data_IF_696647364451
#
_entry.id   IF_696647364451
#
_cell.length_a   1.000
_cell.length_b   1.000
_cell.length_c   1.000
_cell.angle_alpha   90.00
_cell.angle_beta   90.00
_cell.angle_gamma   90.00
#
_symmetry.space_group_name_H-M   'P 1'
#
loop_
_entity.id
_entity.type
_entity.pdbx_description
1 polymer ?
#
# COMPACT_ATOMS: atom_id res chain seq x y z
N UNK A 1 22.47 -1.78 13.39
CA UNK A 1 21.74 -2.26 14.30
C UNK A 1 22.44 -2.74 15.79
N UNK A 2 21.95 -2.63 16.61
CA UNK A 2 22.09 -3.09 18.16
C UNK A 2 22.47 -4.75 17.86
N UNK A 3 22.95 -5.49 18.88
CA UNK A 3 22.97 -7.25 19.07
C UNK A 3 21.79 -7.36 19.98
N UNK A 4 21.30 -8.22 19.77
CA UNK A 4 19.89 -8.65 20.76
C UNK A 4 21.13 -8.80 22.37
N UNK A 5 22.01 -9.20 22.17
CA UNK A 5 22.62 -9.41 23.77
C UNK A 5 22.16 -10.63 24.19
N UNK A 6 21.45 -11.30 23.57
CA UNK A 6 21.49 -13.00 24.07
C UNK A 6 22.23 -13.47 23.38
N UNK A 7 23.17 -13.80 22.86
CA UNK A 7 24.34 -14.70 23.22
C UNK A 7 25.79 -13.75 22.47
N UNK A 8 26.97 -14.04 22.60
CA UNK A 8 28.27 -13.73 22.79
C UNK A 8 28.53 -13.67 21.48
N UNK A 9 28.26 -15.27 21.08
CA UNK A 9 29.14 -15.26 19.79
C UNK A 9 28.00 -15.84 18.63
N UNK A 10 28.21 -16.55 17.49
CA UNK A 10 27.28 -17.07 16.30
C UNK A 10 27.28 -18.45 16.73
N UNK A 11 28.51 -19.16 17.12
CA UNK A 11 28.64 -20.72 17.74
C UNK A 11 27.03 -20.59 18.84
N UNK A 12 27.29 -19.38 19.59
CA UNK A 12 25.96 -19.68 21.07
C UNK A 12 25.14 -19.36 20.36
N UNK A 13 24.50 -18.77 19.53
CA UNK A 13 23.54 -18.15 18.53
C UNK A 13 22.97 -19.32 18.16
N UNK A 14 23.85 -20.00 17.18
CA UNK A 14 23.22 -21.42 16.75
C UNK A 14 22.77 -22.30 17.32
N UNK A 15 23.71 -22.26 18.65
CA UNK A 15 23.16 -23.44 19.66
C UNK A 15 21.55 -22.56 20.18
N UNK A 16 21.64 -21.85 20.75
CA UNK A 16 20.47 -21.25 21.23
C UNK A 16 19.05 -21.31 20.46
N UNK A 17 19.66 -21.24 18.83
CA UNK A 17 18.70 -21.09 17.88
C UNK A 17 17.98 -22.37 17.77
N UNK A 18 19.06 -23.39 17.31
CA UNK A 18 19.00 -25.08 16.93
C UNK A 18 18.21 -25.65 17.94
N UNK A 19 18.38 -25.74 19.10
CA UNK A 19 17.88 -26.06 20.03
C UNK A 19 16.37 -25.51 20.66
N UNK A 20 16.04 -24.06 20.72
CA UNK A 20 14.95 -23.83 20.41
C UNK A 20 13.88 -23.93 19.37
N UNK A 21 14.27 -25.38 18.09
CA UNK A 21 13.56 -25.41 17.18
C UNK A 21 13.81 -24.64 15.73
N UNK A 22 14.70 -23.69 15.72
CA UNK A 22 14.53 -23.31 14.42
C UNK A 22 15.59 -24.08 13.84
N UNK A 23 15.21 -24.26 12.42
CA UNK A 23 15.61 -25.66 11.72
C UNK A 23 16.36 -25.08 10.24
N UNK A 24 16.10 -24.13 10.06
CA UNK A 24 16.96 -23.14 8.86
C UNK A 24 17.10 -22.05 8.86
N UNK A 25 18.64 -21.73 8.79
CA UNK A 25 19.15 -20.67 8.98
C UNK A 25 19.29 -19.91 6.97
N UNK A 26 18.55 -18.60 7.68
CA UNK A 26 18.34 -17.60 6.45
C UNK A 26 19.69 -16.48 6.70
N UNK A 27 20.72 -16.59 5.75
CA UNK A 27 21.69 -15.79 5.46
C UNK A 27 22.63 -15.83 6.25
N UNK A 28 22.68 -16.65 7.42
CA UNK A 28 23.38 -16.03 8.75
C UNK A 28 24.90 -16.49 8.86
N UNK A 29 24.40 -18.01 8.14
CA UNK A 29 25.80 -19.42 7.97
C UNK A 29 26.80 -19.18 9.54
N UNK A 30 25.36 -19.42 10.38
CA UNK A 30 25.65 -19.76 11.89
C UNK A 30 25.38 -20.97 12.05
N UNK A 31 25.03 -21.90 11.96
CA UNK A 31 24.25 -23.15 10.96
C UNK A 31 25.56 -24.57 10.44
N UNK A 32 25.70 -23.79 8.97
CA UNK A 32 26.62 -24.54 8.42
C UNK A 32 28.06 -24.65 9.15
N UNK A 33 28.55 -23.05 9.66
CA UNK A 33 29.63 -23.18 9.94
C UNK A 33 29.90 -23.51 11.74
N UNK A 34 28.88 -24.25 12.70
CA UNK A 34 29.19 -24.41 14.03
C UNK A 34 28.26 -25.63 14.66
N UNK A 35 27.41 -26.25 13.29
CA UNK A 35 26.65 -27.66 14.04
C UNK A 35 27.09 -28.63 14.06
N UNK A 36 28.22 -28.44 13.35
CA UNK A 36 29.11 -30.16 13.46
C UNK A 36 30.02 -29.69 15.18
N UNK A 37 30.48 -28.76 15.34
CA UNK A 37 31.55 -28.77 16.54
C UNK A 37 30.33 -28.40 17.98
N UNK A 38 28.54 -28.28 17.54
CA UNK A 38 28.17 -28.10 18.58
C UNK A 38 27.76 -29.64 19.24
N UNK A 39 27.53 -30.47 17.72
CA UNK A 39 27.30 -31.79 17.84
C UNK A 39 28.53 -32.61 18.77
N UNK A 40 29.41 -32.59 18.51
CA UNK A 40 30.64 -32.70 19.00
C UNK A 40 30.93 -32.65 20.59
N UNK A 41 30.91 -31.21 20.97
CA UNK A 41 30.79 -31.16 22.18
C UNK A 41 29.69 -31.82 23.20
N UNK A 42 28.46 -32.11 22.20
CA UNK A 42 27.30 -33.07 22.88
C UNK A 42 25.82 -31.52 23.56
N UNK A 43 26.18 -30.50 22.51
CA UNK A 43 26.11 -29.26 23.04
C UNK A 43 24.12 -29.05 21.68
N UNK A 44 24.52 -29.94 20.75
CA UNK A 44 23.29 -30.31 20.01
C UNK A 44 23.20 -31.82 19.82
N UNK A 45 22.08 -32.13 19.92
CA UNK A 45 21.85 -34.01 19.84
C UNK A 45 22.48 -34.52 17.94
N UNK A 46 22.41 -35.25 17.68
CA UNK A 46 22.70 -35.83 16.53
C UNK A 46 20.73 -35.88 15.86
N UNK A 47 20.06 -36.57 17.26
CA UNK A 47 18.36 -37.05 17.07
C UNK A 47 17.74 -35.57 16.50
N UNK A 48 18.00 -35.04 17.18
CA UNK A 48 17.59 -33.48 16.93
C UNK A 48 18.01 -32.68 15.35
N UNK A 49 19.04 -33.03 15.00
CA UNK A 49 19.79 -33.29 13.28
C UNK A 49 18.80 -33.85 12.58
N UNK A 50 18.76 -35.04 13.20
CA UNK A 50 17.99 -36.17 12.11
C UNK A 50 16.22 -35.33 11.96
N UNK A 51 15.71 -35.08 12.59
CA UNK A 51 14.35 -34.83 12.93
C UNK A 51 14.22 -33.22 11.87
N UNK A 52 15.01 -32.57 12.40
CA UNK A 52 15.05 -31.47 11.84
C UNK A 52 15.48 -31.44 9.92
N UNK A 53 16.33 -32.16 9.49
CA UNK A 53 16.44 -33.16 8.61
C UNK A 53 15.09 -33.19 7.59
N UNK A 54 14.55 -34.24 8.66
CA UNK A 54 13.66 -34.81 8.11
C UNK A 54 12.53 -33.93 7.97
N UNK A 55 12.58 -33.11 8.62
CA UNK A 55 11.32 -32.03 8.30
C UNK A 55 11.58 -31.49 7.06
N UNK A 56 12.62 -30.71 6.91
CA UNK A 56 13.13 -29.61 5.52
C UNK A 56 12.82 -31.44 3.97
N UNK A 57 13.44 -31.91 4.48
CA UNK A 57 13.48 -33.28 3.33
C UNK A 57 11.94 -33.73 3.29
N UNK A 58 10.86 -33.98 4.09
CA UNK A 58 9.82 -34.15 3.85
C UNK A 58 8.88 -32.81 3.16
N UNK A 59 9.23 -32.02 3.33
CA UNK A 59 8.78 -30.40 2.70
C UNK A 59 9.05 -30.90 1.10
N UNK A 60 10.16 -31.08 0.86
CA UNK A 60 10.96 -31.38 -0.59
C UNK A 60 10.53 -32.35 -1.34
N UNK A 61 9.93 -33.94 -0.64
CA UNK A 61 8.83 -34.70 -1.10
C UNK A 61 7.54 -34.59 -1.60
N UNK A 62 6.79 -33.56 -0.43
CA UNK A 62 5.52 -33.14 -0.63
C UNK A 62 5.56 -32.00 -1.94
N UNK A 63 6.63 -31.67 -2.17
CA UNK A 63 6.66 -30.87 -3.23
C UNK A 63 7.22 -31.34 -4.69
N UNK A 64 7.31 -32.33 -4.95
CA UNK A 64 7.28 -33.10 -5.95
C UNK A 64 8.95 -33.04 -6.24
N UNK A 65 9.52 -32.03 -5.23
CA UNK A 65 11.43 -31.98 -5.82
C UNK A 65 12.44 -32.89 -6.19
N UNK A 66 11.66 -33.98 -5.45
CA UNK A 66 12.85 -35.45 -5.74
C UNK A 66 12.21 -36.19 -7.03
N UNK A 67 11.34 -36.18 -7.41
CA UNK A 67 10.41 -36.94 -8.75
C UNK A 67 10.68 -35.20 -10.02
N UNK A 68 10.68 -34.19 -9.37
CA UNK A 68 10.64 -33.00 -10.80
C UNK A 68 11.18 -32.08 -9.84
N UNK A 69 12.82 -31.79 -10.09
CA UNK A 69 13.74 -30.87 -9.33
C UNK A 69 13.34 -30.09 -10.36
N UNK A 70 13.12 -29.25 -11.19
CA UNK A 70 13.19 -28.45 -12.25
C UNK A 70 12.17 -27.79 -12.77
N UNK A 71 11.68 -26.81 -12.45
CA UNK A 71 10.68 -25.76 -13.03
C UNK A 71 10.64 -25.68 -14.36
N UNK A 72 9.57 -25.90 -14.95
CA UNK A 72 9.90 -25.69 -16.51
C UNK A 72 9.98 -24.29 -17.26
N UNK A 73 10.75 -24.24 -18.02
CA UNK A 73 11.37 -22.82 -18.38
C UNK A 73 10.12 -22.14 -19.03
N UNK A 74 9.46 -20.98 -18.58
CA UNK A 74 8.94 -19.81 -19.39
C UNK A 74 9.44 -18.46 -19.75
N UNK A 75 8.96 -18.08 -20.75
CA UNK A 75 9.34 -16.84 -20.74
C UNK A 75 8.50 -15.57 -20.18
N UNK A 76 9.13 -14.33 -19.41
CA UNK A 76 8.01 -13.21 -18.95
C UNK A 76 6.78 -13.31 -19.77
N UNK A 77 6.67 -13.15 -20.71
CA UNK A 77 5.23 -12.86 -21.67
C UNK A 77 4.25 -13.91 -20.99
N UNK A 78 4.73 -14.97 -20.95
CA UNK A 78 3.77 -16.54 -20.51
C UNK A 78 3.89 -16.40 -18.93
N UNK A 79 4.37 -16.11 -18.05
CA UNK A 79 4.81 -15.78 -16.41
C UNK A 79 3.69 -14.64 -16.20
N UNK A 80 4.34 -13.78 -16.39
CA UNK A 80 4.08 -12.60 -16.02
C UNK A 80 2.78 -11.71 -16.80
N UNK A 81 1.93 -11.01 -16.06
CA UNK A 81 1.17 -9.79 -16.77
C UNK A 81 0.06 -10.45 -18.01
N UNK A 82 -0.14 -12.01 -17.56
CA UNK A 82 -0.89 -12.34 -18.56
C UNK A 82 -2.40 -11.93 -18.53
N UNK A 83 -3.26 -11.71 -19.39
CA UNK A 83 -4.47 -10.90 -20.05
C UNK A 83 -5.61 -10.94 -18.07
N UNK A 84 -5.82 -12.67 -17.83
CA UNK A 84 -6.38 -12.54 -17.14
C UNK A 84 -6.08 -12.14 -15.60
N UNK A 85 -4.49 -12.35 -15.47
CA UNK A 85 -4.14 -12.07 -14.24
C UNK A 85 -4.13 -10.53 -13.90
N UNK A 86 -3.85 -9.48 -14.98
CA UNK A 86 -4.59 -8.42 -14.79
C UNK A 86 -5.73 -7.92 -14.83
N UNK A 87 -6.82 -8.72 -15.44
CA UNK A 87 -8.15 -8.65 -14.94
C UNK A 87 -8.64 -9.03 -13.92
N UNK A 88 -8.24 -10.05 -12.80
CA UNK A 88 -8.01 -10.20 -11.72
C UNK A 88 -7.49 -8.91 -10.41
N UNK A 89 -6.46 -8.61 -10.68
CA UNK A 89 -5.38 -7.90 -10.20
C UNK A 89 -6.64 -6.08 -10.22
N UNK A 90 -7.33 -6.33 -11.12
CA UNK A 90 -7.79 -5.09 -11.49
C UNK A 90 -9.41 -4.70 -10.62
N UNK A 91 -10.16 -6.03 -10.43
CA UNK A 91 -11.21 -6.52 -9.62
C UNK A 91 -10.95 -6.50 -7.84
N UNK A 92 -9.51 -7.12 -7.82
CA UNK A 92 -9.32 -7.03 -6.34
C UNK A 92 -8.79 -5.55 -6.04
N UNK A 93 -7.75 -4.68 -6.51
CA UNK A 93 -7.74 -3.56 -6.13
C UNK A 93 -8.82 -2.78 -5.90
N UNK A 94 -10.06 -2.93 -7.12
CA UNK A 94 -11.43 -2.25 -6.61
C UNK A 94 -12.28 -2.41 -5.55
N UNK A 95 -11.78 -3.87 -4.95
CA UNK A 95 -12.68 -4.25 -3.78
C UNK A 95 -12.09 -3.99 -2.52
N UNK A 96 -10.40 -3.53 -2.88
CA UNK A 96 -9.91 -2.93 -2.03
C UNK A 96 -10.41 -1.63 -1.41
N UNK A 97 -10.82 -0.92 -2.19
CA UNK A 97 -10.86 0.61 -2.02
C UNK A 97 -11.72 1.03 -1.09
N UNK A 98 -11.52 2.11 -0.26
CA UNK A 98 -12.17 2.73 0.96
C UNK A 98 -12.72 3.92 0.49
N UNK A 99 -13.92 4.05 0.46
CA UNK A 99 -15.05 5.29 0.67
C UNK A 99 -14.62 5.76 1.76
N UNK A 100 -14.39 7.11 2.06
CA UNK A 100 -14.11 7.76 3.56
C UNK A 100 -15.48 8.57 3.94
N UNK A 101 -15.75 9.60 2.61
CA UNK A 101 -16.16 10.57 2.67
C UNK A 101 -16.78 10.75 1.29
N UNK A 102 -17.88 11.09 1.42
CA UNK A 102 -18.77 11.31 0.15
C UNK A 102 -19.53 12.85 0.74
N UNK A 103 -19.45 14.01 0.75
CA UNK A 103 -20.02 14.55 0.59
C UNK A 103 -20.71 15.86 -0.35
N UNK A 104 -21.92 16.27 -0.52
CA UNK A 104 -22.68 16.46 -1.41
C UNK A 104 -23.29 15.77 -2.69
N UNK A 105 -22.67 14.33 -2.50
CA UNK A 105 -22.78 13.41 -3.83
C UNK A 105 -21.83 13.54 -4.76
N UNK A 106 -20.53 14.30 -4.89
CA UNK A 106 -19.88 14.33 -5.78
C UNK A 106 -19.38 12.82 -6.57
N UNK A 107 -19.34 11.72 -5.90
CA UNK A 107 -19.16 10.49 -6.22
C UNK A 107 -20.51 9.92 -6.26
N UNK A 108 -21.13 9.48 -7.51
CA UNK A 108 -19.65 9.29 -8.68
C UNK A 108 -19.59 10.61 -9.23
N UNK A 109 -18.88 10.33 -10.10
CA UNK A 109 -18.55 11.50 -11.63
C UNK A 109 -19.59 11.30 -12.31
N UNK A 110 -20.20 12.23 -12.42
CA UNK A 110 -21.11 11.92 -13.70
C UNK A 110 -21.51 13.25 -14.24
N UNK A 111 -21.84 13.73 -15.68
CA UNK A 111 -21.68 14.47 -16.43
C UNK A 111 -20.58 15.80 -16.37
N UNK A 112 -19.22 15.12 -15.84
CA UNK A 112 -18.16 16.11 -15.42
C UNK A 112 -17.78 16.57 -16.97
N UNK A 113 -17.17 17.59 -17.84
CA UNK A 113 -16.68 17.88 -18.55
C UNK A 113 -15.49 18.22 -19.19
N UNK A 114 -14.98 18.90 -17.70
CA UNK A 114 -13.71 19.28 -17.12
C UNK A 114 -12.89 18.75 -15.88
N UNK A 115 -12.12 17.84 -15.89
CA UNK A 115 -11.36 17.40 -14.75
C UNK A 115 -9.79 17.79 -14.90
N UNK A 116 -9.46 18.16 -13.39
CA UNK A 116 -8.16 18.59 -13.08
C UNK A 116 -7.42 17.52 -12.47
N UNK A 117 -6.66 17.01 -12.89
CA UNK A 117 -6.06 16.04 -11.91
C UNK A 117 -4.66 16.39 -11.28
N UNK A 118 -4.55 16.79 -10.22
CA UNK A 118 -3.67 17.43 -9.66
C UNK A 118 -2.72 16.01 -8.32
N UNK A 119 -1.69 16.35 -8.26
CA UNK A 119 -0.45 16.00 -7.50
C UNK A 119 0.56 15.03 -7.85
N UNK A 120 1.28 15.25 -6.61
CA UNK A 120 2.61 14.11 -6.98
C UNK A 120 2.08 12.18 -7.36
N UNK A 121 0.98 11.73 -6.83
CA UNK A 121 0.93 10.44 -7.08
C UNK A 121 0.05 9.96 -8.16
N UNK A 122 -0.41 11.34 -9.14
CA UNK A 122 -1.50 11.27 -10.02
C UNK A 122 -1.00 10.14 -11.53
N UNK A 123 0.55 10.79 -11.21
CA UNK A 123 1.17 10.19 -12.76
C UNK A 123 2.93 9.24 -11.98
N UNK A 124 2.42 8.75 -11.11
CA UNK A 124 3.79 7.88 -10.31
C UNK A 124 3.28 6.41 -10.44
N UNK A 125 4.15 5.83 -11.03
CA UNK A 125 4.03 4.46 -10.95
C UNK A 125 4.79 3.70 -9.77
N UNK A 126 6.13 4.06 -9.40
CA UNK A 126 7.00 3.48 -8.52
C UNK A 126 6.07 3.30 -6.75
N UNK A 127 5.56 4.48 -6.58
CA UNK A 127 4.45 4.48 -5.45
C UNK A 127 4.05 4.10 -5.38
N UNK A 128 2.99 3.91 -6.52
CA UNK A 128 1.50 3.13 -6.67
C UNK A 128 1.94 1.68 -6.51
N UNK A 129 2.77 0.84 -6.61
CA UNK A 129 3.70 -0.48 -6.60
C UNK A 129 3.22 -0.96 -4.85
N UNK A 130 3.88 0.19 -4.04
CA UNK A 130 3.89 0.12 -2.95
C UNK A 130 5.11 -1.01 -2.29
N UNK A 131 5.48 -1.16 -1.10
CA UNK A 131 6.47 -1.77 -0.92
C UNK A 131 6.26 -3.30 -0.90
N UNK A 132 7.69 -3.98 -0.92
CA UNK A 132 7.37 -5.42 -1.26
C UNK A 132 7.31 -5.95 -2.35
N UNK A 133 7.19 -4.65 -3.51
CA UNK A 133 6.84 -5.13 -5.52
C UNK A 133 7.12 -6.03 -5.57
N UNK A 134 8.47 -7.10 -5.10
CA UNK A 134 9.01 -8.10 -6.28
C UNK A 134 9.73 -7.94 -7.20
N UNK A 135 9.28 -8.03 -8.33
CA UNK A 135 9.84 -7.85 -9.69
C UNK A 135 9.21 -7.00 -10.19
N UNK A 136 8.13 -5.94 -9.71
CA UNK A 136 7.36 -4.85 -10.60
C UNK A 136 8.93 -3.61 -10.89
N UNK A 137 8.09 -3.05 -11.77
CA UNK A 137 8.84 -2.04 -11.89
C UNK A 137 7.63 -0.76 -12.35
N UNK A 138 8.42 0.63 -12.73
CA UNK A 138 6.92 1.43 -12.54
C UNK A 138 5.92 1.66 -13.90
N UNK A 139 6.65 0.98 -15.02
CA UNK A 139 6.06 0.93 -16.65
C UNK A 139 5.10 -0.20 -16.09
N UNK A 140 5.27 -1.29 -15.20
CA UNK A 140 4.38 -1.92 -14.88
C UNK A 140 2.92 -1.71 -14.56
N UNK A 141 2.72 -0.35 -13.87
CA UNK A 141 1.71 0.00 -13.45
C UNK A 141 0.40 1.31 -14.27
N UNK A 142 -0.29 1.22 -14.36
CA UNK A 142 -1.63 2.24 -14.08
C UNK A 142 -2.06 3.15 -13.52
N UNK A 143 -1.03 4.25 -13.95
CA UNK A 143 -1.35 5.71 -13.31
C UNK A 143 -2.33 6.15 -13.22
N UNK A 144 -2.98 6.54 -11.94
CA UNK A 144 -4.31 7.44 -11.40
C UNK A 144 -4.64 7.86 -12.75
N UNK A 145 -3.38 8.91 -13.31
CA UNK A 145 -4.05 9.64 -14.43
C UNK A 145 -4.40 9.32 -15.79
N UNK A 146 -3.88 8.12 -16.33
CA UNK A 146 -3.86 6.77 -17.22
C UNK A 146 -4.90 6.44 -17.39
N UNK A 147 -5.26 6.15 -16.15
CA UNK A 147 -6.82 5.39 -15.46
C UNK A 147 -8.04 6.18 -15.86
N UNK A 148 -7.46 7.44 -15.56
CA UNK A 148 -9.00 8.40 -15.90
C UNK A 148 -8.73 9.13 -17.35
N UNK A 149 -7.86 8.85 -17.81
CA UNK A 149 -7.54 8.98 -19.24
C UNK A 149 -8.78 8.21 -20.04
N UNK A 150 -8.20 6.94 -19.92
CA UNK A 150 -8.89 6.34 -20.24
C UNK A 150 -10.36 6.05 -20.50
N UNK A 151 -10.65 6.36 -18.93
CA UNK A 151 -12.23 6.21 -18.18
C UNK A 151 -12.73 7.35 -18.91
N UNK A 152 -12.30 8.79 -19.30
CA UNK A 152 -13.39 9.83 -19.84
C UNK A 152 -13.13 10.27 -20.91
N UNK A 153 -12.54 9.03 -21.85
CA UNK A 153 -12.20 9.27 -23.20
C UNK A 153 -13.70 9.78 -23.54
N UNK A 154 -13.19 11.10 -24.53
CA UNK A 154 -14.34 11.14 -25.30
C UNK A 154 -15.47 12.18 -24.24
N UNK A 155 -15.45 11.67 -23.11
CA UNK A 155 -16.89 12.48 -22.22
C UNK A 155 -16.01 13.65 -21.63
N UNK A 156 -14.96 13.83 -21.25
CA UNK A 156 -14.47 14.72 -20.13
C UNK A 156 -12.95 15.48 -21.09
N UNK A 157 -12.91 16.24 -20.75
CA UNK A 157 -11.40 17.12 -20.83
C UNK A 157 -10.28 17.04 -20.00
N UNK A 158 -9.35 16.47 -19.35
CA UNK A 158 -8.03 16.28 -18.56
C UNK A 158 -7.14 17.44 -18.51
N UNK A 159 -6.67 18.02 -17.69
CA UNK A 159 -5.54 18.95 -17.48
C UNK A 159 -4.76 18.01 -16.08
N UNK A 160 -3.62 18.02 -16.38
CA UNK A 160 -2.53 17.40 -15.79
C UNK A 160 -1.63 18.41 -14.78
N UNK A 161 -1.55 18.67 -13.31
CA UNK A 161 -0.79 19.29 -12.40
C UNK A 161 0.17 18.50 -11.58
N UNK A 162 1.24 19.10 -11.50
CA UNK A 162 2.65 18.18 -10.28
C UNK A 162 2.11 18.22 -8.98
N UNK A 163 1.57 19.98 -9.10
CA UNK A 163 1.31 20.63 -8.32
C UNK A 163 2.62 20.34 -6.68
N UNK A 164 3.14 19.66 -6.33
CA UNK A 164 4.34 19.17 -5.14
C UNK A 164 4.91 18.12 -5.86
N UNK A 165 6.34 17.33 -5.03
CA UNK A 165 6.82 16.16 -4.73
C UNK A 165 5.91 15.83 -3.51
N UNK A 166 5.72 14.32 -3.43
CA UNK A 166 5.83 13.49 -2.45
C UNK A 166 6.07 14.20 -1.24
N UNK A 167 7.12 14.87 -0.77
CA UNK A 167 8.08 15.70 0.58
C UNK A 167 8.89 17.05 -0.35
N UNK A 168 9.41 17.60 0.56
CA UNK A 168 10.02 18.89 0.59
C UNK A 168 9.14 20.30 1.31
N UNK A 169 9.36 21.05 0.60
CA UNK A 169 8.69 22.44 0.81
C UNK A 169 8.97 22.99 -0.61
N UNK A 170 8.75 22.56 -2.01
CA UNK A 170 8.64 23.26 -3.43
C UNK A 170 7.24 23.74 -3.48
N UNK A 171 6.69 24.79 -3.64
CA UNK A 171 5.43 25.06 -3.88
C UNK A 171 5.48 25.58 -5.52
N UNK A 172 6.71 25.77 -6.04
CA UNK A 172 6.79 26.38 -7.46
C UNK A 172 5.60 25.63 -8.19
N UNK A 173 5.46 24.78 -8.22
CA UNK A 173 3.90 24.48 -8.92
C UNK A 173 2.43 24.09 -8.42
N UNK A 174 2.64 25.19 -7.45
CA UNK A 174 0.88 25.22 -6.89
C UNK A 174 0.17 26.37 -7.66
N UNK A 175 0.86 27.17 -8.17
CA UNK A 175 0.34 28.22 -9.26
C UNK A 175 -0.52 27.76 -10.29
N UNK A 176 0.45 26.24 -11.30
CA UNK A 176 -0.42 25.88 -12.13
C UNK A 176 -1.32 24.25 -11.82
N UNK A 177 -0.89 24.27 -10.56
CA UNK A 177 -2.49 23.75 -9.79
C UNK A 177 -3.54 24.64 -9.85
N UNK A 178 -3.89 25.58 -8.83
CA UNK A 178 -4.73 26.26 -9.14
C UNK A 178 -5.54 26.70 -10.22
N UNK A 179 -4.31 26.82 -11.61
CA UNK A 179 -5.13 27.47 -12.63
C UNK A 179 -5.89 25.95 -13.33
N UNK A 180 -5.35 24.73 -13.00
CA UNK A 180 -5.77 23.78 -13.54
C UNK A 180 -7.50 23.02 -12.54
N UNK A 181 -7.03 23.55 -11.18
CA UNK A 181 -8.26 23.72 -11.09
C UNK A 181 -9.74 24.78 -11.30
N UNK A 182 -9.03 25.86 -11.23
CA UNK A 182 -10.09 27.17 -11.22
C UNK A 182 -10.84 26.68 -13.11
N UNK A 183 -10.15 26.32 -14.34
CA UNK A 183 -10.31 25.82 -15.18
C UNK A 183 -11.38 24.69 -15.21
N UNK A 184 -11.29 24.12 -14.41
CA UNK A 184 -12.47 22.29 -13.87
C UNK A 184 -13.89 22.45 -13.47
N UNK A 185 -14.42 21.45 -13.78
CA UNK A 185 -15.59 21.65 -13.25
C UNK A 185 -15.73 20.65 -11.80
N UNK A 186 -14.17 19.47 -11.65
CA UNK A 186 -13.74 18.92 -10.58
C UNK A 186 -12.48 18.47 -10.70
N UNK A 187 -12.13 18.50 -9.33
CA UNK A 187 -10.53 18.63 -9.14
C UNK A 187 -10.23 17.21 -8.66
N UNK A 188 -9.67 16.25 -9.43
CA UNK A 188 -9.31 14.50 -8.53
C UNK A 188 -7.87 15.04 -8.18
N UNK A 189 -7.73 15.10 -6.30
CA UNK A 189 -5.96 15.20 -5.69
C UNK A 189 -5.93 14.18 -5.53
N UNK A 190 -4.68 14.02 -6.35
CA UNK A 190 -3.90 12.45 -5.69
C UNK A 190 -2.76 12.51 -4.36
N UNK A 191 -2.65 12.62 -3.76
CA UNK A 191 -1.69 12.22 -2.52
C UNK A 191 -1.86 11.09 -1.82
N UNK A 192 -0.51 11.01 -1.11
CA UNK A 192 -0.06 9.84 -0.44
C UNK A 192 1.32 9.75 0.14
N UNK A 193 1.98 8.34 -0.12
CA UNK A 193 3.02 8.48 0.57
C UNK A 193 4.22 7.45 -0.24
N UNK A 194 5.41 8.05 -0.27
CA UNK A 194 6.03 7.28 -0.77
C UNK A 194 5.99 5.53 -0.66
N UNK A 195 6.50 4.84 -1.35
CA UNK A 195 6.38 3.27 -1.79
C UNK A 195 7.61 2.90 -0.11
N UNK A 196 8.38 3.69 -0.30
CA UNK A 196 9.84 3.21 1.03
C UNK A 196 9.71 3.75 2.20
N UNK A 197 8.66 4.55 2.20
CA UNK A 197 8.06 5.24 3.38
C UNK A 197 7.01 4.16 4.00
N UNK A 198 6.93 2.88 3.58
CA UNK A 198 5.82 1.48 4.35
C UNK A 198 7.21 0.39 3.92
N UNK A 199 6.52 -0.45 4.79
CA UNK A 199 7.23 -1.86 4.80
C UNK A 199 8.39 -1.68 5.77
N UNK A 200 9.45 -2.99 5.60
CA UNK A 200 10.21 -3.25 6.14
C UNK A 200 11.22 -2.01 6.56
N UNK A 201 11.72 -1.54 8.47
CA UNK A 201 12.66 -0.87 8.66
C UNK A 201 12.35 0.97 8.03
N UNK A 202 10.49 1.28 8.09
CA UNK A 202 10.08 2.44 7.57
C UNK A 202 9.05 2.93 8.56
N UNK A 203 9.69 2.82 9.32
CA UNK A 203 8.94 3.34 10.73
C UNK A 203 8.91 5.01 10.48
N UNK A 204 7.66 5.82 11.03
CA UNK A 204 7.39 6.86 10.81
C UNK A 204 7.16 7.52 11.85
N UNK A 205 7.65 8.56 12.26
CA UNK A 205 7.05 9.44 13.73
C UNK A 205 5.33 10.34 13.65
N UNK A 206 5.59 10.20 12.51
CA UNK A 206 4.51 11.07 12.17
C UNK A 206 3.46 10.24 10.89
N UNK A 207 2.01 9.89 11.25
CA UNK A 207 0.91 9.24 10.45
C UNK A 207 0.50 10.02 9.31
N UNK A 208 1.02 11.65 9.85
CA UNK A 208 0.22 12.28 8.90
C UNK A 208 1.17 12.58 7.42
N UNK A 209 0.16 13.20 6.14
CA UNK A 209 0.78 13.32 5.51
C UNK A 209 1.50 14.89 5.45
N UNK A 210 2.40 14.76 4.36
CA UNK A 210 3.53 15.86 4.53
C UNK A 210 2.92 16.66 4.02
N UNK A 211 3.58 18.05 4.82
CA UNK A 211 3.03 19.18 4.67
C UNK A 211 2.81 19.97 3.63
N UNK A 212 3.75 19.77 2.57
CA UNK A 212 3.69 20.42 1.44
C UNK A 212 2.47 19.79 0.39
N UNK A 213 1.82 18.50 0.92
CA UNK A 213 0.88 17.98 0.11
C UNK A 213 -0.61 18.68 1.04
N UNK A 214 -0.21 18.73 2.41
CA UNK A 214 -1.54 19.37 2.97
C UNK A 214 -1.46 20.64 2.38
N UNK A 215 -0.22 21.41 1.97
CA UNK A 215 -0.63 23.04 1.73
C UNK A 215 -1.35 23.29 0.25
N UNK A 216 -0.64 22.13 -0.52
CA UNK A 216 -1.26 22.33 -1.99
C UNK A 216 -2.77 21.67 -2.18
N UNK A 217 -3.10 21.05 -0.38
CA UNK A 217 -4.96 20.75 -0.49
C UNK A 217 -5.77 22.22 -0.03
N UNK A 218 -4.89 23.31 0.67
CA UNK A 218 -5.08 24.21 1.03
C UNK A 218 -5.75 25.14 -0.02
N UNK A 219 -3.90 25.20 -1.03
CA UNK A 219 -4.28 26.12 -1.73
C UNK A 219 -5.63 25.77 -3.06
N UNK A 220 -5.84 24.31 -3.37
CA UNK A 220 -6.57 24.01 -4.29
C UNK A 220 -7.93 24.59 -3.87
N UNK A 221 -8.26 24.94 -2.42
CA UNK A 221 -9.73 25.12 -2.18
C UNK A 221 -9.96 26.93 -2.90
N UNK A 222 -9.24 27.17 -2.73
CA UNK A 222 -9.42 29.16 -3.10
C UNK A 222 -9.92 29.31 -4.53
N UNK A 223 -9.65 28.01 -5.39
CA UNK A 223 -10.37 27.41 -6.54
C UNK A 223 -12.07 27.11 -6.50
N UNK A 224 -12.24 27.08 -5.34
CA UNK A 224 -13.95 26.96 -5.56
C UNK A 224 -14.30 25.68 -5.82
N UNK A 225 -13.99 24.74 -6.59
CA UNK A 225 -14.35 23.92 -7.27
C UNK A 225 -14.65 22.70 -5.88
N UNK A 226 -15.45 21.52 -6.31
CA UNK A 226 -15.26 20.44 -5.93
C UNK A 226 -13.74 19.07 -5.84
N UNK A 227 -13.66 18.79 -4.56
CA UNK A 227 -12.26 18.37 -4.72
C UNK A 227 -12.44 16.88 -4.23
N UNK A 228 -12.15 16.22 -4.88
CA UNK A 228 -12.42 14.39 -4.62
C UNK A 228 -10.68 14.18 -4.34
N UNK A 229 -10.87 13.79 -3.35
CA UNK A 229 -9.28 13.16 -2.65
C UNK A 229 -8.96 11.65 -2.81
N UNK A 230 -7.86 11.29 -3.66
CA UNK A 230 -7.52 10.05 -3.62
C UNK A 230 -5.99 9.88 -3.23
N UNK A 231 -6.42 9.02 -1.89
CA UNK A 231 -5.19 8.68 -1.36
C UNK A 231 -4.16 7.58 -1.65
N UNK A 232 -2.98 7.30 -1.66
CA UNK A 232 -2.34 6.09 -1.98
C UNK A 232 -1.31 5.70 -0.57
N UNK A 233 -1.38 4.76 0.35
CA UNK A 233 -0.66 5.00 1.42
C UNK A 233 -0.51 3.32 1.81
N UNK A 234 0.70 3.47 2.63
CA UNK A 234 1.10 1.79 3.13
C UNK A 234 0.12 1.90 4.62
N UNK A 235 -0.19 2.62 5.21
CA UNK A 235 -0.32 2.62 6.66
C UNK A 235 -2.22 3.91 6.82
N UNK A 236 -2.32 3.35 7.83
CA UNK A 236 -3.15 4.53 8.27
C UNK A 236 -2.52 6.04 8.29
N UNK A 237 -3.62 6.96 8.08
CA UNK A 237 -3.19 8.59 8.16
C UNK A 237 -3.99 9.01 8.83
N UNK A 238 -3.03 10.01 9.49
CA UNK A 238 -4.23 11.38 10.25
C UNK A 238 -4.61 12.04 9.17
N UNK A 239 -5.76 12.22 9.22
CA UNK A 239 -6.67 13.40 8.01
C UNK A 239 -7.47 14.58 8.72
N UNK A 240 -7.34 14.61 10.39
CA UNK A 240 -7.96 15.65 10.57
C UNK A 240 -7.56 16.92 10.44
N UNK A 241 -6.21 17.14 9.88
CA UNK A 241 -5.65 18.57 9.24
C UNK A 241 -6.14 18.79 7.87
N UNK A 242 -6.57 17.56 7.32
CA UNK A 242 -7.63 17.98 5.88
C UNK A 242 -8.75 17.74 6.30
N UNK A 243 -9.18 17.56 6.87
CA UNK A 243 -11.03 17.58 7.32
C UNK A 243 -11.46 19.12 8.46
N UNK A 244 -10.55 19.81 8.81
CA UNK A 244 -11.10 21.33 8.94
C UNK A 244 -11.74 21.99 7.80
N UNK A 245 -11.23 21.66 6.27
CA UNK A 245 -11.66 22.28 4.95
C UNK A 245 -12.35 20.98 4.19
N UNK A 246 -13.56 21.13 4.15
CA UNK A 246 -14.52 20.11 3.51
C UNK A 246 -14.42 19.72 2.06
N UNK A 247 -13.51 18.55 2.52
CA UNK A 247 -13.19 17.67 1.28
C UNK A 247 -14.36 16.26 1.04
N UNK A 248 -14.83 15.59 0.37
CA UNK A 248 -14.35 14.60 0.00
C UNK A 248 -13.58 13.95 -0.64
N UNK A 249 -13.14 12.11 -0.01
CA UNK A 249 -12.04 11.08 0.34
C UNK A 249 -12.16 10.34 0.45
N UNK A 250 -11.86 9.48 -0.71
CA UNK A 250 -11.18 8.22 -1.35
C UNK A 250 -10.06 7.51 -0.98
N UNK A 251 -9.56 6.70 -0.19
CA UNK A 251 -8.62 6.09 0.23
C UNK A 251 -8.39 4.94 -0.74
N UNK A 252 -7.50 4.76 -1.49
CA UNK A 252 -6.76 3.16 -2.07
C UNK A 252 -5.89 2.80 -0.59
N UNK A 253 -5.94 1.87 -0.80
CA UNK A 253 -5.16 1.16 0.24
C UNK A 253 -5.38 -0.32 0.63
N UNK A 254 -4.47 -0.97 1.28
CA UNK A 254 -4.68 -2.38 1.86
C UNK A 254 -5.02 -2.69 2.84
N UNK A 255 -6.19 -3.59 2.74
CA UNK A 255 -7.30 -3.64 4.02
C UNK A 255 -6.22 -3.56 5.65
N UNK A 256 -6.98 -2.70 6.96
CA UNK A 256 -5.79 -2.57 7.66
C UNK A 256 -7.67 -2.82 8.53
N UNK A 257 -8.22 -4.09 8.89
CA UNK A 257 -9.10 -4.04 9.91
C UNK A 257 -8.72 -3.80 11.42
N UNK A 258 -9.75 -3.22 12.35
CA UNK A 258 -9.50 -3.42 13.76
C UNK A 258 -9.81 -4.29 14.39
N UNK A 259 -8.93 -5.18 15.03
CA UNK A 259 -9.49 -6.37 16.01
C UNK A 259 -9.55 -7.97 15.41
N UNK A 260 -8.43 -8.37 15.81
CA UNK A 260 -8.40 -10.09 15.39
C UNK A 260 -8.40 -10.60 14.06
N UNK A 261 -7.99 -10.15 12.88
CA UNK A 261 -8.01 -10.69 11.69
C UNK A 261 -6.75 -10.40 11.06
N UNK A 262 -5.11 -10.82 11.11
CA UNK A 262 -4.01 -10.84 10.48
C UNK A 262 -4.53 -12.16 9.04
N UNK A 263 -4.85 -11.33 8.01
CA UNK A 263 -4.52 -11.44 6.82
C UNK A 263 -4.16 -10.41 6.09
N UNK A 264 -2.94 -10.36 6.11
CA UNK A 264 -1.92 -9.74 4.55
C UNK A 264 -2.16 -10.47 3.71
N UNK A 265 -2.95 -10.35 2.91
CA UNK A 265 -2.93 -10.59 1.28
C UNK A 265 -1.94 -9.51 0.84
N UNK A 266 -0.38 -10.44 0.62
CA UNK A 266 0.13 -10.14 0.19
C UNK A 266 0.38 -10.63 -1.74
N UNK A 267 -0.08 -9.67 -2.42
CA UNK A 267 0.18 -9.50 -3.85
C UNK A 267 0.83 -9.06 -4.53
N UNK A 268 2.17 -8.88 -5.29
CA UNK A 268 3.26 -9.03 -5.48
C UNK A 268 3.01 -8.58 -6.93
N UNK A 269 3.25 -7.70 -7.99
CA UNK A 269 3.20 -7.68 -8.81
C UNK A 269 1.69 -7.76 -9.81
N UNK A 270 1.22 -6.66 -9.41
CA UNK A 270 -0.22 -5.97 -10.15
C UNK A 270 -0.18 -5.24 -11.10
N UNK A 271 0.33 -5.27 -12.75
CA UNK A 271 0.45 -4.15 -13.47
C UNK A 271 -1.25 -4.21 -14.35
N UNK A 272 -1.49 -3.26 -14.27
CA UNK A 272 -2.77 -2.66 -14.27
C UNK A 272 -3.44 -2.06 -15.75
N UNK A 273 -4.70 -2.82 -16.50
CA UNK A 273 -5.19 -1.97 -17.63
C UNK A 273 -6.05 -2.96 -17.97
N UNK A 274 -7.35 -2.11 -18.42
CA UNK A 274 -7.50 -0.91 -18.59
C UNK A 274 -8.74 -0.54 -17.77
N UNK A 275 -8.61 0.75 -17.09
CA UNK A 275 -9.57 1.81 -17.21
C UNK A 275 -11.10 1.55 -16.40
N UNK A 276 -11.51 0.40 -15.98
CA UNK A 276 -12.54 0.03 -15.28
C UNK A 276 -12.74 -0.08 -14.06
N UNK A 277 -11.58 -0.20 -13.05
CA UNK A 277 -11.62 -0.70 -12.13
C UNK A 277 -11.27 -0.12 -10.45
N UNK A 278 -10.48 1.28 -10.93
CA UNK A 278 -10.49 2.08 -10.06
C UNK A 278 -11.55 3.26 -9.94
N UNK A 279 -12.62 2.57 -10.63
CA UNK A 279 -13.87 3.54 -11.42
C UNK A 279 -15.03 3.28 -11.15
N UNK A 280 -15.44 1.65 -10.99
CA UNK A 280 -16.52 1.41 -10.32
C UNK A 280 -17.08 2.21 -8.91
N UNK A 281 -16.17 2.20 -8.11
CA UNK A 281 -15.91 3.29 -6.91
C UNK A 281 -16.41 4.72 -7.17
N UNK A 282 -15.65 5.64 -8.48
CA UNK A 282 -16.15 6.66 -8.46
C UNK A 282 -17.14 6.74 -9.36
N UNK A 283 -18.02 6.04 -9.91
CA UNK A 283 -19.08 6.05 -10.76
C UNK A 283 -20.58 5.33 -10.68
N UNK A 284 -20.40 3.96 -9.19
CA UNK A 284 -21.31 3.36 -8.91
C UNK A 284 -20.96 3.32 -7.48
N UNK A 285 -22.49 3.42 -6.99
CA UNK A 285 -22.59 3.23 -5.18
C UNK A 285 -22.55 1.55 -4.60
N UNK A 286 -23.21 1.09 -5.50
CA UNK A 286 -23.68 -0.09 -5.39
C UNK A 286 -22.96 -0.96 -4.68
N UNK A 287 -21.64 -1.01 -4.36
CA UNK A 287 -20.39 -2.04 -4.21
C UNK A 287 -19.39 -1.29 -2.92
N UNK A 288 -19.69 -0.02 -2.34
CA UNK A 288 -19.60 0.74 -0.84
C UNK A 288 -20.95 0.28 0.11
N UNK A 289 -20.27 -0.41 0.71
CA UNK A 289 -20.34 -0.51 2.38
C UNK A 289 -20.32 0.39 2.97
N UNK A 290 -21.15 1.63 3.20
CA UNK A 290 -20.74 2.59 3.89
C UNK A 290 -20.55 2.25 5.24
N UNK A 291 -18.95 3.25 5.50
CA UNK A 291 -18.79 2.80 6.85
C UNK A 291 -18.70 4.24 7.65
N UNK A 292 -20.00 4.73 8.42
CA UNK A 292 -19.93 6.17 9.02
C UNK A 292 -19.54 6.30 9.98
N UNK A 293 -18.00 7.06 10.08
CA UNK A 293 -17.15 7.71 11.02
C UNK A 293 -18.15 8.16 12.04
N UNK A 294 -19.15 7.90 13.07
CA UNK A 294 -19.76 8.73 13.85
C UNK A 294 -18.44 9.33 15.10
N UNK A 295 -19.42 10.73 15.19
CA UNK A 295 -18.05 11.43 16.11
C UNK A 295 -18.23 13.22 16.27
N UNK A 296 -19.43 13.21 16.41
CA UNK A 296 -20.16 14.41 17.03
C UNK A 296 -19.60 14.41 18.42
N UNK A 297 -18.55 15.35 18.70
CA UNK A 297 -18.53 15.47 20.30
C UNK A 297 -19.03 17.22 20.95
N UNK A 298 -19.54 17.05 21.85
CA UNK A 298 -19.99 18.18 22.16
C UNK A 298 -21.77 18.32 22.89
N UNK A 299 -22.81 17.68 23.12
CA UNK A 299 -22.60 19.13 24.68
C UNK A 299 -23.61 18.19 25.54
N UNK A 300 -22.99 18.06 26.90
CA UNK A 300 -24.59 18.42 27.75
C UNK A 300 -23.90 16.68 28.23
N UNK A 301 -23.95 16.64 29.78
CA UNK A 301 -23.75 15.86 31.12
C UNK A 301 -23.52 16.15 31.77
N UNK A 302 -23.71 17.25 32.69
CA UNK A 302 -23.52 18.27 33.94
C UNK A 302 -24.08 17.24 34.49
N UNK A 303 -22.80 17.04 35.84
CA UNK A 303 -23.78 16.75 37.10
C UNK A 303 -24.46 14.92 37.56
N UNK A 304 -23.20 14.21 38.10
CA UNK A 304 -23.57 13.51 39.34
C UNK A 304 -22.30 12.37 39.08
N UNK A 305 -21.20 12.42 40.07
CA UNK A 305 -21.77 11.51 41.90
C UNK A 305 -20.67 12.06 42.51
N UNK A 306 -21.03 12.64 43.68
CA UNK A 306 -20.60 12.80 44.74
C UNK A 306 -20.37 11.30 45.45
N UNK A 307 -19.01 10.78 45.83
CA UNK A 307 -18.68 10.10 47.59
C UNK A 307 -17.05 10.64 47.44
#
# INVERSE_FOLDING_TARGET
MKNQGLAATKKEAAMRAFNAGLEMDMMSHAYDRHLQELVEEGKVSMAQIDESVRRVLRLKFRLGLFERPYTPLTTEKERFFRPQSRATAGELAAESMVLLKNANGVLPLTNVKKIAVVGPMAKNGWDLLGSWCGHGKDTDVEMLYNGLAAEFKDKAELRYAAGCKQDGDDRSGFAEAVEAARWSDVVVLCLGEKMTWSGENASRSTIALPTIQEALAVALKEAGKPIVLVLSNGRPLELNRLELSAMPCLKSGNRASTGHAQRQAFYPGASIRPGSWLLPSLIQQDKFRSITIAGRADAGIKDSIRT
#
